data_IF_725478001400
#
_entry.id   IF_725478001400
#
_cell.length_a   1.000
_cell.length_b   1.000
_cell.length_c   1.000
_cell.angle_alpha   90.00
_cell.angle_beta   90.00
_cell.angle_gamma   90.00
#
_symmetry.space_group_name_H-M   'P 1'
#
loop_
_entity.id
_entity.type
_entity.pdbx_description
1 polymer ?
#
# COMPACT_ATOMS: atom_id res chain seq x y z
N UNK A 1 2.26 -25.19 -9.06
CA UNK A 1 3.49 -26.21 -10.05
C UNK A 1 3.05 -25.10 -11.23
N UNK A 2 3.84 -24.50 -12.21
CA UNK A 2 3.62 -24.25 -13.43
C UNK A 2 4.99 -24.87 -14.35
N UNK A 3 4.53 -25.48 -14.96
CA UNK A 3 5.75 -25.97 -16.20
C UNK A 3 5.56 -25.72 -17.77
N UNK A 4 6.94 -25.53 -18.12
CA UNK A 4 7.11 -25.17 -19.09
C UNK A 4 5.77 -25.53 -20.29
N UNK A 5 5.54 -24.58 -20.99
CA UNK A 5 4.72 -24.95 -22.39
C UNK A 5 5.84 -25.72 -23.34
N UNK A 6 5.76 -26.49 -23.90
CA UNK A 6 6.13 -27.18 -24.98
C UNK A 6 5.75 -26.37 -25.88
N UNK A 7 5.04 -25.60 -26.08
CA UNK A 7 4.20 -24.84 -27.42
C UNK A 7 4.67 -23.48 -27.55
N UNK A 8 4.99 -23.06 -26.86
CA UNK A 8 5.66 -22.04 -26.23
C UNK A 8 6.52 -21.12 -27.54
N UNK A 9 6.64 -20.20 -27.93
CA UNK A 9 7.09 -19.86 -29.61
C UNK A 9 7.12 -18.66 -29.53
N UNK A 10 8.19 -17.53 -30.23
CA UNK A 10 7.83 -16.68 -30.75
C UNK A 10 8.06 -15.76 -30.01
N UNK A 11 8.78 -15.71 -28.68
CA UNK A 11 9.02 -14.71 -27.81
C UNK A 11 10.49 -15.01 -27.64
N UNK A 12 11.46 -13.97 -27.19
CA UNK A 12 12.35 -13.72 -27.23
C UNK A 12 12.70 -12.66 -25.50
N UNK A 13 13.71 -13.00 -25.30
CA UNK A 13 14.53 -11.87 -24.20
C UNK A 13 14.70 -10.44 -24.73
N UNK A 14 14.18 -9.66 -23.73
CA UNK A 14 14.39 -8.12 -24.10
C UNK A 14 15.22 -7.76 -24.18
N UNK A 15 15.78 -6.68 -25.73
CA UNK A 15 17.02 -6.55 -25.48
C UNK A 15 16.91 -4.48 -25.10
N UNK A 16 16.01 -3.99 -25.01
CA UNK A 16 15.58 -2.48 -24.53
C UNK A 16 15.23 -2.51 -22.90
N UNK A 17 15.31 -1.76 -22.63
CA UNK A 17 15.39 -1.48 -20.95
C UNK A 17 14.95 -0.09 -20.29
N UNK A 18 14.95 -0.22 -19.07
CA UNK A 18 15.22 1.20 -18.60
C UNK A 18 17.05 1.59 -18.55
N UNK A 19 17.30 3.29 -18.37
CA UNK A 19 18.93 3.64 -18.31
C UNK A 19 19.46 3.06 -17.13
N UNK A 20 20.69 1.68 -17.39
CA UNK A 20 21.25 1.41 -16.72
C UNK A 20 21.10 -0.28 -16.55
N UNK A 21 20.11 -0.92 -16.91
CA UNK A 21 20.08 -2.43 -17.09
C UNK A 21 20.73 -2.83 -17.71
N UNK A 22 21.22 -2.45 -18.75
CA UNK A 22 22.40 -2.83 -19.90
C UNK A 22 23.50 -2.86 -18.91
N UNK A 23 24.53 -1.94 -18.02
CA UNK A 23 24.86 -1.78 -17.36
C UNK A 23 25.03 -2.93 -15.49
N UNK A 24 23.98 -3.05 -15.54
CA UNK A 24 23.19 -4.34 -14.49
C UNK A 24 23.48 -5.41 -14.82
N UNK A 25 23.37 -6.13 -15.98
CA UNK A 25 23.68 -7.29 -16.75
C UNK A 25 22.12 -7.77 -17.00
N UNK A 26 20.78 -6.95 -16.76
CA UNK A 26 19.56 -6.85 -16.70
C UNK A 26 19.64 -7.28 -18.81
N UNK A 27 20.39 -7.35 -19.21
CA UNK A 27 19.81 -7.31 -20.58
C UNK A 27 20.81 -8.31 -21.23
N UNK A 28 21.36 -9.04 -20.56
CA UNK A 28 22.30 -10.28 -20.84
C UNK A 28 22.13 -11.06 -21.55
N UNK A 29 20.81 -11.58 -21.61
CA UNK A 29 19.98 -13.02 -22.11
C UNK A 29 19.68 -12.06 -23.46
N UNK A 30 19.36 -10.45 -23.89
CA UNK A 30 18.80 -10.45 -25.25
C UNK A 30 18.77 -11.04 -26.08
N UNK A 31 17.70 -11.52 -26.81
CA UNK A 31 17.57 -12.57 -28.10
C UNK A 31 17.16 -13.53 -27.75
N UNK A 32 17.78 -14.37 -26.48
CA UNK A 32 17.60 -16.05 -26.11
C UNK A 32 16.23 -15.99 -26.17
N UNK A 33 15.72 -17.61 -26.64
CA UNK A 33 14.58 -17.33 -26.64
C UNK A 33 13.99 -18.16 -25.04
N UNK A 34 12.34 -17.29 -25.26
CA UNK A 34 12.01 -17.69 -23.58
C UNK A 34 10.87 -18.97 -23.94
N UNK A 35 10.64 -19.63 -22.64
CA UNK A 35 11.27 -19.89 -21.00
C UNK A 35 12.53 -19.89 -20.92
N UNK A 36 12.89 -19.40 -19.91
CA UNK A 36 14.59 -20.26 -19.78
C UNK A 36 13.94 -20.87 -18.11
N UNK A 37 12.95 -21.11 -17.63
CA UNK A 37 12.78 -22.22 -16.41
C UNK A 37 11.56 -23.05 -17.08
N UNK A 38 12.25 -24.25 -16.72
CA UNK A 38 11.39 -25.41 -16.72
C UNK A 38 10.25 -25.98 -15.85
N UNK A 39 10.25 -24.86 -14.51
CA UNK A 39 8.97 -25.44 -13.55
C UNK A 39 9.45 -23.99 -12.52
N UNK A 40 7.85 -23.34 -12.22
CA UNK A 40 7.95 -22.97 -11.53
C UNK A 40 6.90 -23.30 -10.45
N UNK A 41 7.57 -23.37 -8.77
CA UNK A 41 6.99 -23.67 -8.05
C UNK A 41 6.18 -22.88 -7.18
N UNK A 42 5.07 -22.49 -6.96
CA UNK A 42 4.88 -21.48 -5.52
C UNK A 42 4.22 -22.31 -4.48
N UNK A 43 4.66 -21.87 -3.60
CA UNK A 43 4.39 -22.38 -1.87
C UNK A 43 3.63 -21.49 -1.24
N UNK A 44 2.32 -21.99 -0.69
CA UNK A 44 2.22 -21.04 0.48
C UNK A 44 2.02 -21.21 1.63
N UNK A 45 2.83 -20.24 2.12
CA UNK A 45 2.70 -20.41 3.66
C UNK A 45 1.77 -19.06 4.10
N UNK A 46 1.54 -19.69 5.24
CA UNK A 46 0.48 -18.97 5.71
C UNK A 46 1.15 -17.58 6.95
N UNK A 47 2.30 -17.84 7.59
CA UNK A 47 3.07 -16.63 8.38
C UNK A 47 4.22 -16.20 7.43
N UNK A 48 4.63 -14.89 7.99
CA UNK A 48 6.07 -14.70 7.15
C UNK A 48 7.04 -14.94 7.78
N UNK A 49 7.10 -15.34 9.23
CA UNK A 49 8.50 -15.63 9.71
C UNK A 49 9.31 -17.09 8.97
N UNK A 50 8.38 -18.15 9.54
CA UNK A 50 8.42 -19.32 8.65
C UNK A 50 9.04 -19.19 6.90
N UNK A 51 8.01 -18.28 6.47
CA UNK A 51 8.18 -18.19 4.88
C UNK A 51 9.90 -17.32 4.47
N UNK A 52 10.24 -16.66 5.76
CA UNK A 52 11.38 -15.54 5.48
C UNK A 52 12.61 -16.87 5.72
N UNK A 53 12.69 -17.60 6.70
CA UNK A 53 13.47 -18.73 7.10
C UNK A 53 13.72 -19.86 6.18
N UNK A 54 12.53 -20.12 5.73
CA UNK A 54 12.73 -20.60 4.84
C UNK A 54 13.40 -20.89 3.91
N UNK A 55 13.44 -19.11 3.24
CA UNK A 55 14.08 -18.75 2.06
C UNK A 55 15.79 -18.16 2.28
N UNK A 56 16.09 -18.01 3.74
CA UNK A 56 17.74 -17.73 4.21
C UNK A 56 18.11 -19.29 4.17
N UNK A 57 17.35 -20.63 4.49
CA UNK A 57 17.53 -22.13 4.34
C UNK A 57 17.99 -22.58 2.70
N UNK A 58 17.69 -21.45 1.58
CA UNK A 58 17.52 -22.04 0.65
C UNK A 58 16.20 -22.63 -0.33
N UNK A 59 15.29 -23.06 1.09
CA UNK A 59 13.98 -23.70 0.45
C UNK A 59 13.65 -22.70 -1.05
N UNK A 60 13.60 -21.68 -0.91
CA UNK A 60 12.91 -20.80 -2.19
C UNK A 60 14.17 -20.29 -2.50
N UNK A 61 14.25 -19.87 -4.25
CA UNK A 61 14.76 -18.93 -4.82
C UNK A 61 14.87 -17.54 -5.10
N UNK A 62 13.15 -17.20 -4.06
CA UNK A 62 12.80 -15.67 -4.52
C UNK A 62 12.03 -15.45 -3.06
N UNK A 63 12.01 -14.29 -2.36
CA UNK A 63 11.24 -14.17 -1.43
C UNK A 63 10.74 -12.78 -1.26
N UNK A 64 9.53 -12.21 -1.10
CA UNK A 64 9.43 -10.83 -0.30
C UNK A 64 9.97 -10.82 1.15
N UNK A 65 10.20 -9.32 1.45
CA UNK A 65 10.60 -8.80 2.38
C UNK A 65 9.45 -8.76 3.65
N UNK A 66 9.06 -9.18 4.48
CA UNK A 66 7.98 -8.38 5.82
C UNK A 66 8.08 -7.49 6.23
N UNK A 67 7.73 -6.69 7.09
CA UNK A 67 8.04 -5.80 8.06
C UNK A 67 8.75 -6.31 9.24
N UNK A 68 8.40 -7.40 9.61
CA UNK A 68 9.44 -7.74 11.04
C UNK A 68 10.51 -8.64 10.36
N UNK A 69 10.83 -8.72 9.46
CA UNK A 69 12.10 -9.13 8.85
C UNK A 69 13.18 -7.79 7.98
N UNK A 70 12.38 -6.85 7.86
CA UNK A 70 12.95 -6.02 6.69
C UNK A 70 13.98 -5.17 7.49
N UNK A 71 14.61 -4.85 8.77
CA UNK A 71 15.81 -4.40 9.52
C UNK A 71 16.83 -5.56 9.34
N UNK A 72 16.33 -7.02 9.24
CA UNK A 72 17.39 -8.04 9.24
C UNK A 72 17.93 -8.16 7.89
N UNK A 73 17.47 -7.70 6.92
CA UNK A 73 17.74 -7.51 5.46
C UNK A 73 17.89 -6.25 4.89
N UNK A 74 17.83 -5.31 5.24
CA UNK A 74 18.12 -4.20 4.05
C UNK A 74 18.38 -3.25 5.42
N UNK A 75 19.34 -2.29 5.21
CA UNK A 75 19.58 -1.22 5.95
C UNK A 75 19.36 -0.05 4.83
N UNK A 76 18.76 1.33 5.50
CA UNK A 76 18.51 2.36 4.43
C UNK A 76 19.30 3.65 5.01
N UNK A 77 20.41 4.04 3.78
CA UNK A 77 21.45 4.77 4.31
C UNK A 77 21.07 6.33 4.15
N UNK A 78 21.51 7.34 4.51
CA UNK A 78 21.55 8.56 4.62
C UNK A 78 20.69 9.09 3.63
N UNK A 79 20.64 8.94 2.41
CA UNK A 79 20.18 9.64 1.59
C UNK A 79 19.02 8.96 0.96
N UNK A 80 18.55 8.12 1.86
CA UNK A 80 16.92 6.97 1.78
C UNK A 80 17.22 5.88 0.41
N UNK A 81 18.62 5.75 0.29
CA UNK A 81 19.14 4.79 -0.99
C UNK A 81 18.65 3.04 0.16
N UNK A 82 18.03 2.11 0.07
CA UNK A 82 17.75 0.84 0.26
C UNK A 82 18.87 -0.09 -0.45
N UNK A 83 19.70 -0.82 0.86
CA UNK A 83 20.64 -1.42 0.54
C UNK A 83 20.45 -3.27 1.06
N UNK A 84 21.10 -4.30 0.92
CA UNK A 84 20.56 -5.27 1.89
C UNK A 84 22.22 -4.84 2.66
N UNK A 85 21.76 -5.71 4.16
CA UNK A 85 22.58 -5.89 5.22
C UNK A 85 24.17 -6.77 4.79
N UNK A 86 25.07 -6.54 4.94
CA UNK A 86 26.03 -7.19 4.98
C UNK A 86 26.10 -8.74 4.88
N UNK A 87 25.51 -9.58 6.51
CA UNK A 87 25.09 -10.93 6.09
C UNK A 87 23.99 -11.47 4.94
N UNK A 88 23.24 -10.65 4.71
CA UNK A 88 22.00 -10.87 3.04
C UNK A 88 23.59 -10.96 1.91
N UNK A 89 24.14 -10.06 1.52
CA UNK A 89 25.08 -10.15 0.73
C UNK A 89 26.45 -11.06 0.54
N UNK A 90 26.65 -11.46 1.90
CA UNK A 90 27.88 -12.44 2.09
C UNK A 90 27.08 -13.84 2.01
N UNK A 91 25.58 -14.09 1.58
CA UNK A 91 24.96 -15.13 1.40
C UNK A 91 24.64 -15.01 -0.24
N UNK A 92 25.17 -14.26 -0.66
CA UNK A 92 25.26 -13.82 -2.37
C UNK A 92 23.80 -13.66 -2.71
N UNK A 93 22.59 -13.00 -1.70
CA UNK A 93 21.11 -12.74 -1.74
C UNK A 93 21.18 -11.47 -2.80
N UNK A 94 20.22 -11.11 -3.13
CA UNK A 94 19.92 -9.57 -4.25
C UNK A 94 19.27 -9.00 -3.84
N UNK A 95 19.19 -7.70 -3.64
CA UNK A 95 17.78 -7.14 -3.51
C UNK A 95 17.20 -6.31 -5.18
N UNK A 96 16.06 -6.76 -5.61
CA UNK A 96 15.52 -5.77 -6.81
C UNK A 96 14.20 -5.67 -6.12
N UNK A 97 14.34 -3.83 -6.29
CA UNK A 97 13.17 -2.81 -6.14
C UNK A 97 12.48 -2.46 -7.36
N UNK A 98 11.50 -2.44 -6.98
CA UNK A 98 10.56 -1.94 -8.66
C UNK A 98 9.42 -0.89 -7.85
N UNK A 99 9.02 0.18 -8.37
CA UNK A 99 7.53 0.95 -7.89
C UNK A 99 6.49 -0.12 -8.83
N UNK A 100 5.42 -0.79 -7.92
CA UNK A 100 4.53 -1.24 -8.61
C UNK A 100 3.43 -0.53 -9.25
N UNK A 101 2.87 -0.58 -10.10
CA UNK A 101 1.50 0.12 -10.83
C UNK A 101 0.71 -0.51 -10.53
N UNK A 102 0.55 -0.52 -9.08
CA UNK A 102 -0.93 -0.95 -8.36
C UNK A 102 -1.29 0.26 -6.72
N UNK A 103 -2.27 0.63 -6.93
CA UNK A 103 -3.06 1.37 -5.97
C UNK A 103 -3.68 -0.07 -4.98
N UNK A 104 -3.62 0.17 -3.78
CA UNK A 104 -4.15 -0.35 -2.68
C UNK A 104 -4.88 0.87 -2.08
N UNK A 105 -6.61 0.65 -1.47
CA UNK A 105 -7.78 1.22 -0.85
C UNK A 105 -8.35 1.04 -0.60
N UNK A 106 -9.10 2.03 0.53
CA UNK A 106 -10.45 1.58 0.82
C UNK A 106 -11.70 1.97 0.30
N UNK A 107 -12.54 1.44 -0.02
CA UNK A 107 -14.29 1.93 -0.61
C UNK A 107 -14.64 2.12 0.51
N UNK A 108 -15.62 3.01 -0.12
CA UNK A 108 -16.79 3.47 0.65
C UNK A 108 -17.85 2.99 0.11
N UNK A 109 -18.85 1.93 0.63
CA UNK A 109 -19.83 1.96 0.13
C UNK A 109 -21.32 2.61 0.07
N UNK A 110 -21.83 3.21 -1.33
CA UNK A 110 -22.34 3.97 -1.64
C UNK A 110 -23.97 3.98 -1.43
N UNK A 111 -24.23 2.48 -1.05
CA UNK A 111 -25.27 1.95 -0.41
C UNK A 111 -25.41 2.55 1.21
N UNK A 112 -24.81 2.54 2.03
CA UNK A 112 -24.76 2.89 3.10
C UNK A 112 -25.21 4.12 3.53
N UNK A 113 -26.58 3.81 4.57
CA UNK A 113 -27.14 4.99 5.08
C UNK A 113 -26.52 6.45 5.72
N UNK A 114 -25.43 5.96 6.51
CA UNK A 114 -24.81 6.78 6.80
C UNK A 114 -23.81 8.11 6.27
N UNK A 115 -22.73 6.95 5.17
CA UNK A 115 -21.48 7.28 4.75
C UNK A 115 -22.23 7.51 2.79
N UNK A 116 -23.17 6.63 2.83
CA UNK A 116 -23.13 6.43 1.42
C UNK A 116 -23.96 7.69 0.77
N UNK A 117 -24.29 7.07 -0.65
CA UNK A 117 -24.74 8.73 -1.56
C UNK A 117 -24.55 9.62 -1.57
N UNK A 118 -24.99 10.56 -2.18
CA UNK A 118 -24.03 11.86 -3.17
C UNK A 118 -24.76 12.95 -1.87
N UNK A 119 -25.15 13.09 -1.24
CA UNK A 119 -25.55 14.39 -0.73
C UNK A 119 -24.54 14.75 0.27
N UNK A 120 -24.85 16.63 0.07
CA UNK A 120 -23.30 17.43 0.86
C UNK A 120 -22.86 16.33 2.40
N UNK A 121 -23.79 16.14 2.62
CA UNK A 121 -23.54 15.41 4.65
C UNK A 121 -22.76 14.28 4.61
N UNK A 122 -23.51 13.28 3.78
CA UNK A 122 -22.21 12.06 3.23
C UNK A 122 -20.74 12.15 2.42
N UNK A 123 -21.07 13.13 1.76
CA UNK A 123 -20.20 13.57 1.19
C UNK A 123 -18.81 14.36 1.92
N UNK A 124 -19.10 15.38 2.78
CA UNK A 124 -18.21 15.76 4.08
C UNK A 124 -18.26 14.59 4.59
N UNK A 125 -18.69 13.90 5.15
CA UNK A 125 -18.11 12.73 6.32
C UNK A 125 -17.35 11.89 5.29
N UNK A 126 -17.78 11.21 3.83
CA UNK A 126 -15.80 10.89 3.51
C UNK A 126 -14.60 11.44 2.80
N UNK A 127 -14.61 13.18 2.94
CA UNK A 127 -13.97 13.73 3.05
C UNK A 127 -12.67 13.93 4.51
N UNK A 128 -13.87 14.23 5.64
CA UNK A 128 -13.09 14.37 6.72
C UNK A 128 -12.56 12.80 6.99
N UNK A 129 -13.41 11.01 6.51
CA UNK A 129 -12.61 10.33 6.83
C UNK A 129 -11.13 10.19 5.90
N UNK A 130 -11.28 11.04 4.61
CA UNK A 130 -9.94 10.59 4.05
C UNK A 130 -8.78 11.51 4.38
N UNK A 131 -9.28 12.45 5.09
CA UNK A 131 -8.42 13.53 6.00
C UNK A 131 -7.97 12.77 7.36
N UNK A 132 -8.37 12.04 7.93
CA UNK A 132 -8.46 11.90 8.96
C UNK A 132 -7.17 10.35 9.21
N UNK A 133 -7.33 9.57 7.88
CA UNK A 133 -6.43 8.65 7.45
C UNK A 133 -5.40 8.86 7.22
N UNK A 134 -3.98 9.56 8.19
CA UNK A 134 -2.83 9.26 7.63
C UNK A 134 -2.30 8.28 7.10
N UNK A 135 -1.74 8.33 5.57
CA UNK A 135 -1.32 7.20 5.05
C UNK A 135 -0.05 7.45 4.77
N UNK A 136 0.98 8.72 5.25
CA UNK A 136 2.36 8.51 5.14
C UNK A 136 2.50 7.61 6.38
N UNK A 137 1.53 8.03 7.67
CA UNK A 137 1.91 7.28 9.09
C UNK A 137 1.84 5.71 8.62
N UNK A 138 0.72 5.63 8.02
CA UNK A 138 0.64 3.95 7.47
C UNK A 138 1.96 3.52 6.75
N UNK A 139 2.23 4.17 6.10
CA UNK A 139 3.26 3.39 5.21
C UNK A 139 4.27 3.35 6.27
N UNK A 140 4.97 4.53 7.01
CA UNK A 140 6.04 4.32 7.58
C UNK A 140 6.06 3.47 8.84
N UNK A 141 4.60 3.25 9.57
CA UNK A 141 4.97 1.77 10.66
C UNK A 141 4.71 0.47 10.11
N UNK A 142 3.98 0.21 8.97
CA UNK A 142 3.62 -0.94 8.49
C UNK A 142 4.38 -1.49 7.16
N UNK A 143 4.45 -0.75 6.53
CA UNK A 143 5.39 -0.62 5.30
C UNK A 143 6.52 -0.40 4.86
N UNK A 144 7.75 -0.05 6.51
CA UNK A 144 8.88 0.27 6.62
C UNK A 144 9.27 1.37 5.24
N UNK A 145 8.59 2.34 5.10
CA UNK A 145 8.35 3.46 4.18
C UNK A 145 8.33 3.14 2.52
N UNK A 146 8.35 1.78 2.86
CA UNK A 146 8.20 1.32 1.36
C UNK A 146 6.65 1.32 0.34
N UNK A 147 6.47 2.80 0.09
CA UNK A 147 5.10 2.99 -0.31
C UNK A 147 5.41 4.48 -0.68
N UNK A 148 3.97 4.95 -1.63
CA UNK A 148 3.58 5.96 -1.94
C UNK A 148 2.46 6.49 -1.55
N UNK A 149 2.24 7.85 -0.76
CA UNK A 149 0.45 8.01 -0.53
C UNK A 149 0.11 8.28 -1.97
N UNK A 150 -0.86 7.74 -2.24
CA UNK A 150 -1.73 7.96 -3.34
C UNK A 150 -2.58 9.25 -3.29
N UNK A 151 -2.28 9.70 -4.51
CA UNK A 151 -3.08 11.09 -4.64
C UNK A 151 -4.13 10.77 -5.60
N UNK A 152 -4.48 10.18 -6.46
CA UNK A 152 -5.38 9.16 -7.46
C UNK A 152 -5.32 7.67 -7.20
N UNK A 153 -6.59 7.23 -8.23
CA UNK A 153 -6.68 5.76 -8.36
C UNK A 153 -5.77 5.30 -8.99
N UNK A 154 -5.01 6.40 -10.40
CA UNK A 154 -4.15 5.64 -11.44
C UNK A 154 -2.46 5.84 -10.49
N UNK A 155 -1.66 4.67 -10.52
CA UNK A 155 -0.61 4.88 -9.99
C UNK A 155 0.19 5.21 -10.91
N UNK A 156 1.82 5.62 -10.27
CA UNK A 156 3.06 5.84 -11.16
C UNK A 156 2.94 4.97 -11.91
N UNK A 157 3.66 5.45 -13.09
CA UNK A 157 3.66 4.75 -14.73
C UNK A 157 2.74 4.27 -15.11
N UNK A 158 1.39 4.69 -14.99
CA UNK A 158 0.07 4.40 -15.92
C UNK A 158 -0.19 5.42 -16.39
N UNK A 159 -0.52 5.32 -18.06
CA UNK A 159 -0.96 6.42 -18.80
C UNK A 159 -2.38 7.47 -17.53
N UNK A 160 -2.24 8.49 -18.10
CA UNK A 160 -3.00 9.41 -17.40
C UNK A 160 -2.92 10.20 -15.85
N UNK A 161 -1.60 9.06 -15.60
CA UNK A 161 -0.94 9.55 -13.95
C UNK A 161 -0.53 10.93 -13.88
N UNK A 162 -1.16 11.87 -13.63
CA UNK A 162 -0.45 13.31 -13.21
C UNK A 162 0.38 13.58 -11.79
N UNK A 163 1.76 14.76 -12.06
CA UNK A 163 2.92 14.71 -11.33
C UNK A 163 2.48 16.35 -11.16
N UNK A 164 3.01 16.94 -9.71
CA UNK A 164 3.04 18.32 -9.21
C UNK A 164 1.41 18.39 -8.56
N UNK A 165 1.00 20.08 -8.58
CA UNK A 165 -0.41 20.77 -8.15
C UNK A 165 -1.24 19.46 -8.75
N UNK A 166 -1.43 19.64 -9.68
CA UNK A 166 -2.49 18.64 -10.98
C UNK A 166 -2.82 17.35 -10.30
N UNK A 167 -2.00 16.68 -9.94
CA UNK A 167 -2.11 15.27 -9.76
C UNK A 167 -2.13 15.02 -8.25
N UNK A 168 -2.10 16.13 -7.33
CA UNK A 168 -2.95 15.61 -6.19
C UNK A 168 -4.21 15.61 -5.79
N UNK A 169 -4.66 14.91 -4.55
CA UNK A 169 -5.75 15.29 -4.21
C UNK A 169 -6.18 16.34 -2.98
N UNK A 170 -6.46 17.06 -3.41
CA UNK A 170 -6.89 18.32 -3.01
C UNK A 170 -8.08 18.26 -2.00
N UNK A 171 -8.75 16.99 -2.01
CA UNK A 171 -9.34 16.84 -0.82
C UNK A 171 -8.54 17.10 0.76
N UNK A 172 -7.66 16.44 0.22
CA UNK A 172 -6.79 15.31 1.95
C UNK A 172 -5.31 16.45 1.80
N UNK A 173 -4.93 16.81 0.71
CA UNK A 173 -3.65 18.04 0.79
C UNK A 173 -3.67 18.82 -0.17
N UNK A 174 -2.76 19.65 0.40
CA UNK A 174 -2.46 21.40 0.13
C UNK A 174 -1.62 21.33 -1.04
N UNK A 175 -1.01 21.69 -1.97
CA UNK A 175 0.38 22.13 -2.55
C UNK A 175 1.31 23.50 -1.56
N UNK A 176 1.73 22.87 -1.26
CA UNK A 176 3.05 23.82 0.05
C UNK A 176 4.48 23.62 -0.58
N UNK A 177 5.18 25.07 -0.85
CA UNK A 177 6.58 24.56 -1.32
C UNK A 177 7.06 23.76 -2.32
N UNK A 178 6.21 23.59 -3.45
CA UNK A 178 6.61 22.54 -4.53
C UNK A 178 5.96 21.30 -4.15
N UNK A 179 5.17 20.75 -2.93
CA UNK A 179 4.71 19.39 -2.27
C UNK A 179 3.57 19.31 -1.90
N UNK A 180 3.21 18.00 -2.20
CA UNK A 180 1.71 17.68 -1.15
C UNK A 180 2.20 17.73 0.70
N UNK A 181 1.05 18.28 0.95
CA UNK A 181 1.10 18.65 2.37
C UNK A 181 -0.11 18.36 2.65
N UNK A 182 -0.21 17.31 3.80
CA UNK A 182 -1.67 16.81 4.47
C UNK A 182 -2.23 17.58 5.14
N UNK A 183 -3.39 17.98 4.62
CA UNK A 183 -4.50 18.79 5.73
C UNK A 183 -4.49 18.30 7.05
N UNK A 184 -4.38 19.38 8.38
CA UNK A 184 -4.73 19.19 9.64
C UNK A 184 -5.87 18.21 9.98
N UNK A 185 -6.07 17.60 11.18
CA UNK A 185 -6.78 16.66 11.05
C UNK A 185 -8.06 17.64 11.88
N UNK A 186 -8.38 19.21 12.41
CA UNK A 186 -9.08 19.93 12.50
C UNK A 186 -10.04 20.28 11.65
N UNK A 187 -9.34 20.05 9.90
CA UNK A 187 -10.44 20.45 8.62
C UNK A 187 -11.04 18.98 8.93
N UNK A 188 -11.09 18.15 9.27
CA UNK A 188 -11.59 16.66 9.07
C UNK A 188 -12.82 16.94 10.10
N UNK A 189 -12.64 17.08 11.50
CA UNK A 189 -13.45 17.43 12.76
C UNK A 189 -14.77 18.58 12.31
N UNK A 190 -13.83 19.85 11.21
CA UNK A 190 -15.37 20.37 11.14
C UNK A 190 -15.74 19.92 10.19
N UNK A 191 -15.49 19.15 9.38
CA UNK A 191 -16.41 18.73 8.00
C UNK A 191 -17.53 17.80 8.95
N UNK A 192 -16.76 16.75 9.87
CA UNK A 192 -18.42 16.40 10.66
C UNK A 192 -19.13 16.80 11.53
N UNK A 193 -18.62 18.50 11.91
CA UNK A 193 -19.15 18.89 12.81
C UNK A 193 -20.42 19.57 11.20
N UNK A 194 -19.99 19.88 10.38
CA UNK A 194 -21.24 20.59 9.03
C UNK A 194 -21.87 19.75 8.72
N UNK A 195 -21.34 18.32 8.55
CA UNK A 195 -22.51 17.19 8.44
C UNK A 195 -23.27 16.65 9.34
N UNK A 196 -23.31 17.71 10.40
CA UNK A 196 -24.66 17.51 11.52
C UNK A 196 -24.12 16.56 12.37
N UNK A 197 -22.56 16.09 12.69
CA UNK A 197 -22.93 15.06 13.63
C UNK A 197 -21.24 15.68 14.67
N UNK A 198 -21.64 17.33 15.25
CA UNK A 198 -20.54 17.98 16.37
C UNK A 198 -19.93 16.51 17.35
N UNK A 199 -18.85 16.89 17.67
CA UNK A 199 -18.05 15.91 18.56
C UNK A 199 -18.75 14.70 18.45
N UNK A 200 -18.69 14.14 16.94
CA UNK A 200 -18.88 12.97 16.86
C UNK A 200 -20.51 12.09 16.84
N UNK A 201 -21.22 13.33 17.32
CA UNK A 201 -23.05 12.99 17.48
C UNK A 201 -24.25 13.52 16.67
N UNK A 202 -25.16 12.93 16.31
CA UNK A 202 -26.16 13.50 15.31
C UNK A 202 -26.50 14.67 16.74
N UNK A 203 -26.96 15.74 15.57
CA UNK A 203 -27.13 16.69 16.73
C UNK A 203 -28.39 17.00 16.72
N UNK A 204 -29.46 15.84 16.18
CA UNK A 204 -31.36 15.31 16.21
C UNK A 204 -30.94 14.57 17.29
N UNK A 205 -30.19 13.74 17.44
CA UNK A 205 -30.55 12.17 17.87
C UNK A 205 -29.75 12.15 19.21
N UNK A 206 -28.90 12.48 19.04
CA UNK A 206 -27.71 12.59 20.24
C UNK A 206 -26.67 11.52 20.17
N UNK A 207 -27.27 10.80 19.36
CA UNK A 207 -26.49 9.36 18.65
C UNK A 207 -25.22 9.53 17.97
N UNK A 208 -24.17 8.18 18.42
CA UNK A 208 -23.00 8.08 17.74
C UNK A 208 -23.05 8.08 16.47
N UNK A 209 -21.71 8.78 15.88
CA UNK A 209 -21.71 8.69 14.53
C UNK A 209 -20.77 7.28 14.70
N UNK A 210 -21.60 6.13 14.34
CA UNK A 210 -20.81 4.68 13.59
C UNK A 210 -20.89 4.64 12.56
N UNK A 211 -19.39 4.34 11.76
CA UNK A 211 -19.17 3.75 9.94
C UNK A 211 -18.51 2.33 10.70
N UNK A 212 -19.17 1.01 9.31
CA UNK A 212 -18.82 -0.38 9.70
C UNK A 212 -17.60 -0.30 8.72
N UNK A 213 -16.94 -1.10 8.79
CA UNK A 213 -15.43 -1.53 7.99
C UNK A 213 -16.03 -3.04 7.85
N UNK A 214 -16.07 -3.62 6.71
CA UNK A 214 -15.74 -4.95 6.66
C UNK A 214 -14.80 -5.55 5.77
N UNK A 215 -13.96 -6.01 6.35
CA UNK A 215 -12.38 -6.43 5.92
C UNK A 215 -12.60 -8.10 5.73
N UNK A 216 -11.68 -8.90 5.21
CA UNK A 216 -11.56 -10.44 5.56
C UNK A 216 -10.95 -10.39 6.72
N UNK A 217 -10.87 -11.88 7.41
CA UNK A 217 -9.55 -11.69 8.48
C UNK A 217 -8.46 -12.48 8.31
N UNK A 218 -7.68 -11.74 9.16
CA UNK A 218 -6.48 -11.88 9.17
C UNK A 218 -5.63 -12.46 10.10
N UNK A 219 -4.54 -12.36 10.18
CA UNK A 219 -3.71 -13.06 11.52
C UNK A 219 -3.28 -12.32 12.03
N UNK A 220 -2.32 -11.96 12.80
CA UNK A 220 -1.85 -10.77 14.01
C UNK A 220 -1.32 -9.37 13.95
N UNK A 221 -0.49 -9.29 12.57
CA UNK A 221 -0.72 -8.23 12.01
C UNK A 221 -1.41 -7.74 11.21
N UNK A 222 -2.39 -8.25 10.66
CA UNK A 222 -4.05 -7.76 10.53
C UNK A 222 -4.49 -7.05 11.87
N UNK A 223 -4.46 -7.19 12.82
CA UNK A 223 -5.10 -6.44 14.52
C UNK A 223 -4.91 -4.92 14.38
N UNK A 224 -3.26 -4.85 14.39
CA UNK A 224 -2.73 -4.39 14.54
C UNK A 224 -2.55 -3.17 13.69
N UNK A 225 -3.51 -3.23 12.19
CA UNK A 225 -3.64 -2.46 11.55
C UNK A 225 -4.74 -1.67 11.41
N UNK A 226 -6.08 -2.49 11.96
CA UNK A 226 -7.13 -2.35 12.39
C UNK A 226 -7.20 -1.50 13.74
N UNK A 227 -6.39 -1.64 14.48
CA UNK A 227 -6.27 -0.89 15.86
C UNK A 227 -6.16 0.52 15.45
N UNK A 228 -4.64 0.42 14.48
CA UNK A 228 -4.09 1.56 14.01
C UNK A 228 -5.35 2.61 13.40
N UNK A 229 -6.09 1.74 12.69
CA UNK A 229 -7.32 2.21 11.78
C UNK A 229 -8.03 2.88 12.66
N UNK A 230 -8.63 2.12 14.01
CA UNK A 230 -9.46 2.66 14.80
C UNK A 230 -9.16 3.88 15.63
N UNK A 231 -7.86 4.30 15.98
CA UNK A 231 -7.32 5.98 15.95
C UNK A 231 -7.68 6.49 14.90
N UNK A 232 -7.24 6.34 13.87
CA UNK A 232 -7.82 7.48 13.01
C UNK A 232 -9.01 7.90 13.02
N UNK A 233 -9.86 7.22 12.95
CA UNK A 233 -11.35 7.05 13.14
C UNK A 233 -11.81 8.21 14.34
N UNK A 234 -11.17 7.62 15.59
CA UNK A 234 -11.37 8.52 16.98
C UNK A 234 -10.88 9.55 16.80
N UNK A 235 -10.01 10.27 15.80
CA UNK A 235 -9.31 11.27 15.85
C UNK A 235 -10.34 12.71 15.21
N UNK A 236 -11.65 11.82 14.55
CA UNK A 236 -12.63 12.82 14.28
C UNK A 236 -13.94 12.51 14.94
N UNK A 237 -14.00 12.04 16.36
CA UNK A 237 -14.78 11.44 17.13
C UNK A 237 -15.76 10.11 16.36
N UNK A 238 -15.30 9.69 15.38
CA UNK A 238 -15.82 8.66 14.65
C UNK A 238 -15.40 7.58 15.29
N UNK A 239 -16.63 6.35 15.49
CA UNK A 239 -17.03 5.20 16.13
C UNK A 239 -16.29 4.37 14.63
N UNK A 240 -15.75 3.64 14.65
CA UNK A 240 -15.26 2.18 13.89
C UNK A 240 -15.28 1.29 14.06
N UNK A 241 -16.42 0.47 13.89
CA UNK A 241 -17.00 -1.26 14.05
C UNK A 241 -16.48 -2.09 12.97
N UNK A 242 -15.81 -2.76 13.13
CA UNK A 242 -14.46 -3.52 11.98
C UNK A 242 -15.61 -5.06 12.32
N UNK A 243 -16.09 -5.33 11.02
CA UNK A 243 -16.38 -6.55 10.62
C UNK A 243 -15.77 -7.80 9.86
N UNK A 244 -15.31 -9.10 10.47
CA UNK A 244 -14.64 -9.26 9.95
C UNK A 244 -15.41 -10.50 9.52
N UNK A 245 -14.98 -11.16 8.21
CA UNK A 245 -15.67 -12.03 7.55
C UNK A 245 -14.26 -13.14 7.02
N UNK A 246 -14.66 -14.50 7.28
CA UNK A 246 -13.79 -15.63 6.69
C UNK A 246 -13.20 -15.80 5.41
#
# INVERSE_FOLDING_TARGET
VLSRNPNFHGQTYPCEGEPGDRAAGLLDDCGKPLPFLDQAIFTREKEAIPYWNKFLQGYFDASGISSDSFDQAVRVNVGGDVALTDEMQQKGIRLLTSVKSSTFYMGFNMLDPVIGGLSPRSTKLRQAISIAIDQEEYISIFQNGRGIAAQSPLPPGIFGYEVGEQGIDSTVYDWVDGKPKRKPVEVARKLVAEAGYPNGRDEKTGEPLVVNLDTTGGGMGEKSRLDWLTRQFAKIDVQLVVRSTD
#
